data_IF_995023868302
#
_entry.id   IF_995023868302
#
_cell.length_a   1.000
_cell.length_b   1.000
_cell.length_c   1.000
_cell.angle_alpha   90.00
_cell.angle_beta   90.00
_cell.angle_gamma   90.00
#
_symmetry.space_group_name_H-M   'P 1'
#
loop_
_entity.id
_entity.type
_entity.pdbx_description
1 polymer ?
#
# COMPACT_ATOMS: atom_id res chain seq x y z
N UNK A 1 -48.93 16.09 -56.00
CA UNK A 1 -47.83 15.14 -56.27
C UNK A 1 -46.66 16.01 -55.86
N UNK A 2 -46.15 15.69 -54.18
CA UNK A 2 -45.42 16.82 -53.79
C UNK A 2 -45.43 18.14 -53.20
N UNK A 3 -45.83 18.49 -52.22
CA UNK A 3 -44.81 17.78 -50.47
C UNK A 3 -43.72 18.10 -50.57
N UNK A 4 -43.15 19.20 -49.92
CA UNK A 4 -42.20 18.96 -49.42
C UNK A 4 -42.06 20.71 -48.10
N UNK A 5 -42.37 19.90 -46.42
CA UNK A 5 -42.24 20.73 -46.00
C UNK A 5 -41.02 20.88 -45.12
N UNK A 6 -40.61 22.25 -44.33
CA UNK A 6 -39.09 22.62 -43.73
C UNK A 6 -38.39 21.83 -43.01
N UNK A 7 -36.73 22.20 -43.10
CA UNK A 7 -35.85 21.09 -42.85
C UNK A 7 -36.07 20.94 -41.35
N UNK A 8 -36.15 19.33 -40.54
CA UNK A 8 -36.22 19.31 -39.44
C UNK A 8 -34.85 19.25 -38.83
N UNK A 9 -34.42 19.33 -37.54
CA UNK A 9 -33.34 18.56 -36.87
C UNK A 9 -32.33 19.70 -36.77
N UNK A 10 -32.38 20.61 -35.93
CA UNK A 10 -30.81 20.88 -35.01
C UNK A 10 -30.93 19.70 -33.79
N UNK A 11 -29.24 19.08 -33.88
CA UNK A 11 -29.41 18.13 -32.83
C UNK A 11 -29.48 19.36 -31.97
N UNK A 12 -30.62 18.93 -30.70
CA UNK A 12 -30.76 18.93 -29.39
C UNK A 12 -29.29 18.75 -29.11
N UNK A 13 -28.55 20.32 -27.93
CA UNK A 13 -27.80 20.36 -27.30
C UNK A 13 -27.71 18.92 -26.17
N UNK A 14 -27.24 17.84 -26.47
CA UNK A 14 -27.25 17.00 -25.19
C UNK A 14 -26.83 17.40 -24.00
N UNK A 15 -27.59 17.22 -22.88
CA UNK A 15 -27.17 17.79 -21.15
C UNK A 15 -25.59 17.73 -21.22
N UNK A 16 -24.79 18.74 -21.00
CA UNK A 16 -23.36 18.08 -20.49
C UNK A 16 -23.25 17.93 -19.28
N UNK A 17 -23.43 16.74 -19.13
CA UNK A 17 -23.29 16.20 -17.45
C UNK A 17 -21.92 16.57 -17.63
N UNK A 18 -21.97 17.53 -16.30
CA UNK A 18 -20.73 18.39 -15.52
C UNK A 18 -20.19 17.28 -14.93
N UNK A 19 -19.09 16.86 -14.89
CA UNK A 19 -17.78 16.65 -13.74
C UNK A 19 -18.34 16.36 -13.11
N UNK A 20 -19.00 17.15 -12.31
CA UNK A 20 -19.28 17.44 -10.97
C UNK A 20 -20.48 16.39 -10.38
N UNK A 21 -21.79 16.27 -11.58
CA UNK A 21 -22.70 15.14 -11.47
C UNK A 21 -21.94 14.05 -11.47
N UNK A 22 -20.96 13.39 -12.36
CA UNK A 22 -19.91 12.53 -12.15
C UNK A 22 -19.48 11.71 -11.11
N UNK A 23 -19.36 12.72 -10.09
CA UNK A 23 -18.62 12.81 -9.10
C UNK A 23 -19.59 12.90 -8.21
N UNK A 24 -20.11 13.20 -8.55
CA UNK A 24 -21.66 12.84 -7.33
C UNK A 24 -22.08 11.42 -7.36
N UNK A 25 -22.22 10.77 -8.71
CA UNK A 25 -22.46 9.78 -8.48
C UNK A 25 -21.45 8.99 -8.03
N UNK A 26 -20.20 8.76 -8.69
CA UNK A 26 -19.16 8.01 -8.05
C UNK A 26 -19.61 7.96 -6.61
N UNK A 27 -19.23 9.09 -6.39
CA UNK A 27 -19.63 9.14 -4.27
C UNK A 27 -20.90 8.57 -3.95
N UNK A 28 -21.62 8.15 -4.48
CA UNK A 28 -23.19 7.60 -4.18
C UNK A 28 -22.81 5.84 -4.43
N UNK A 29 -22.21 5.78 -5.62
CA UNK A 29 -21.72 4.48 -5.63
C UNK A 29 -20.73 3.67 -4.90
N UNK A 30 -19.65 4.67 -4.38
CA UNK A 30 -18.80 4.20 -3.17
C UNK A 30 -19.51 4.27 -2.04
N UNK A 31 -20.26 4.92 -1.66
CA UNK A 31 -21.24 4.98 -0.63
C UNK A 31 -21.95 3.81 -0.09
N UNK A 32 -22.75 3.48 -1.16
CA UNK A 32 -23.36 1.86 -1.71
C UNK A 32 -22.59 0.98 -1.63
N UNK A 33 -21.25 0.88 -1.41
CA UNK A 33 -20.51 -0.62 -1.88
C UNK A 33 -20.09 -0.24 -0.33
N UNK A 34 -19.73 0.58 0.02
CA UNK A 34 -19.33 0.62 2.02
C UNK A 34 -20.18 0.48 2.53
N UNK A 35 -21.51 0.29 2.53
CA UNK A 35 -22.88 0.08 2.80
C UNK A 35 -23.00 -1.49 2.73
N UNK A 36 -22.96 -1.70 1.74
CA UNK A 36 -23.26 -3.42 1.25
C UNK A 36 -22.56 -4.27 2.05
N UNK A 37 -20.65 -3.67 2.18
CA UNK A 37 -19.82 -4.21 2.52
C UNK A 37 -20.24 -4.26 4.31
N UNK A 38 -20.77 -3.51 5.03
CA UNK A 38 -20.65 -3.74 6.31
C UNK A 38 -21.79 -4.12 6.66
N UNK A 39 -22.76 -4.35 5.83
CA UNK A 39 -24.10 -4.86 6.04
C UNK A 39 -23.75 -6.45 6.08
N UNK A 40 -22.76 -6.98 4.97
CA UNK A 40 -22.24 -8.31 4.66
C UNK A 40 -21.56 -9.02 6.15
N UNK A 41 -20.82 -7.77 6.60
CA UNK A 41 -20.02 -8.33 7.93
C UNK A 41 -21.11 -8.25 8.88
N UNK A 42 -21.67 -7.62 9.64
CA UNK A 42 -22.48 -7.93 10.35
C UNK A 42 -23.69 -8.60 10.31
N UNK A 43 -23.98 -9.34 9.31
CA UNK A 43 -24.93 -10.64 9.12
C UNK A 43 -23.97 -11.70 9.81
N UNK A 44 -22.39 -11.89 9.05
CA UNK A 44 -21.34 -12.71 9.35
C UNK A 44 -21.25 -12.96 10.86
N UNK A 45 -21.02 -11.78 11.71
CA UNK A 45 -21.11 -11.27 13.20
C UNK A 45 -22.08 -12.03 14.16
N UNK A 46 -23.57 -11.91 13.47
CA UNK A 46 -24.63 -12.13 14.06
C UNK A 46 -25.05 -13.54 14.22
N UNK A 47 -24.14 -14.65 13.19
CA UNK A 47 -24.30 -15.81 12.74
C UNK A 47 -23.03 -16.48 13.61
N UNK A 48 -21.88 -15.85 14.28
CA UNK A 48 -20.35 -16.31 14.55
C UNK A 48 -20.90 -16.23 16.11
N UNK A 49 -21.59 -15.41 16.89
CA UNK A 49 -22.24 -15.05 18.39
C UNK A 49 -23.02 -16.22 18.54
N UNK A 50 -24.12 -16.61 18.09
CA UNK A 50 -25.27 -16.82 18.57
C UNK A 50 -25.44 -18.26 19.25
N UNK A 51 -24.64 -19.46 18.64
CA UNK A 51 -24.61 -20.72 18.53
C UNK A 51 -23.33 -21.45 19.59
N UNK A 52 -22.94 -20.74 20.56
CA UNK A 52 -21.88 -21.59 20.88
C UNK A 52 -21.55 -21.37 22.41
N UNK A 53 -22.91 -21.24 23.22
CA UNK A 53 -23.12 -20.85 24.41
C UNK A 53 -24.26 -21.51 25.29
N UNK A 54 -24.57 -22.88 24.99
CA UNK A 54 -26.21 -23.20 25.87
C UNK A 54 -25.53 -24.48 25.83
N UNK A 55 -25.05 -25.46 27.36
CA UNK A 55 -25.07 -26.14 27.96
C UNK A 55 -24.58 -26.12 29.18
N UNK A 56 -24.79 -25.71 30.61
CA UNK A 56 -24.44 -25.82 31.85
C UNK A 56 -23.39 -27.31 32.22
N UNK A 57 -21.86 -26.81 32.58
CA UNK A 57 -21.23 -27.88 33.23
C UNK A 57 -22.15 -27.67 34.90
N UNK A 58 -22.15 -28.87 35.58
CA UNK A 58 -22.53 -29.33 36.97
C UNK A 58 -23.80 -30.43 36.74
N UNK A 59 -23.93 -31.33 36.90
CA UNK A 59 -24.61 -32.21 37.38
C UNK A 59 -23.91 -33.78 37.95
N UNK A 60 -24.00 -34.42 38.93
CA UNK A 60 -22.84 -35.05 39.87
C UNK A 60 -23.03 -36.80 39.55
N UNK A 61 -21.99 -37.30 39.83
CA UNK A 61 -21.24 -38.80 40.32
C UNK A 61 -22.10 -40.16 39.89
N UNK A 62 -21.81 -41.27 40.49
CA UNK A 62 -20.39 -42.03 39.11
C UNK A 62 -20.95 -43.46 39.14
N UNK A 63 -20.38 -44.08 38.18
CA UNK A 63 -20.35 -45.72 38.27
C UNK A 63 -19.18 -46.37 37.38
N UNK A 64 -18.60 -47.70 38.36
CA UNK A 64 -17.88 -48.62 38.03
C UNK A 64 -17.77 -49.35 37.06
N UNK A 65 -16.39 -49.74 36.05
CA UNK A 65 -15.60 -50.94 36.10
C UNK A 65 -16.48 -52.02 35.21
N UNK A 66 -15.57 -52.27 34.16
CA UNK A 66 -15.05 -53.50 33.50
C UNK A 66 -14.53 -53.75 32.10
N UNK A 67 -13.32 -54.03 32.06
CA UNK A 67 -12.44 -54.84 30.90
C UNK A 67 -13.04 -55.50 29.78
N UNK A 68 -11.76 -55.38 28.77
CA UNK A 68 -12.02 -56.52 27.78
C UNK A 68 -11.58 -56.02 26.31
N UNK A 69 -10.53 -56.09 25.51
CA UNK A 69 -10.60 -56.62 23.85
C UNK A 69 -11.18 -57.70 23.35
N UNK A 70 -11.56 -57.48 22.14
CA UNK A 70 -11.15 -56.85 21.07
C UNK A 70 -11.77 -57.15 20.15
N UNK A 71 -11.48 -56.36 18.57
CA UNK A 71 -11.70 -56.83 17.31
C UNK A 71 -13.02 -56.20 16.55
N UNK A 72 -12.76 -54.90 15.33
CA UNK A 72 -13.32 -55.78 14.16
C UNK A 72 -14.74 -54.53 13.91
N UNK A 73 -14.33 -53.82 12.57
CA UNK A 73 -15.43 -52.95 11.87
C UNK A 73 -16.05 -52.20 12.39
N UNK A 74 -15.15 -50.93 11.46
CA UNK A 74 -15.70 -49.35 11.95
C UNK A 74 -16.92 -49.63 10.67
N UNK A 75 -17.91 -49.17 11.36
CA UNK A 75 -18.87 -48.92 10.67
C UNK A 75 -19.04 -47.64 10.06
N UNK A 76 -19.14 -47.11 8.61
CA UNK A 76 -19.86 -45.56 8.52
C UNK A 76 -19.89 -44.86 9.42
N UNK A 77 -18.90 -43.82 9.56
CA UNK A 77 -19.22 -42.52 9.74
C UNK A 77 -19.34 -41.29 8.77
N UNK A 78 -20.63 -40.45 8.25
CA UNK A 78 -21.05 -40.11 7.30
C UNK A 78 -20.20 -39.08 7.33
N UNK A 79 -18.91 -38.89 7.03
CA UNK A 79 -17.80 -37.75 6.67
C UNK A 79 -18.75 -37.11 5.77
N UNK A 80 -18.66 -36.10 6.65
CA UNK A 80 -19.47 -34.37 5.64
C UNK A 80 -18.19 -34.11 4.97
N UNK A 81 -17.39 -34.70 4.00
CA UNK A 81 -16.34 -34.06 3.22
C UNK A 81 -17.05 -33.03 2.63
N UNK A 82 -16.85 -32.28 2.91
CA UNK A 82 -17.16 -30.69 2.43
C UNK A 82 -16.66 -31.07 1.15
N UNK A 83 -16.63 -30.94 0.05
CA UNK A 83 -16.62 -30.59 -1.11
C UNK A 83 -15.79 -29.46 -1.35
N UNK A 84 -14.44 -29.16 -0.97
CA UNK A 84 -13.63 -28.01 -1.20
C UNK A 84 -13.96 -27.46 -2.83
N UNK A 85 -15.13 -26.99 -3.00
CA UNK A 85 -14.91 -26.64 -4.66
C UNK A 85 -15.69 -24.37 -3.90
N UNK A 86 -14.21 -24.06 -2.87
CA UNK A 86 -14.14 -22.68 -3.53
C UNK A 86 -12.89 -22.42 -2.42
N UNK A 87 -11.64 -22.31 -3.25
CA UNK A 87 -10.60 -21.45 -2.93
C UNK A 87 -10.72 -20.51 -2.01
N UNK A 88 -10.64 -21.12 -0.82
CA UNK A 88 -10.80 -20.06 0.16
C UNK A 88 -9.81 -19.34 0.81
N UNK A 89 -8.52 -19.18 0.13
CA UNK A 89 -7.62 -18.68 0.07
C UNK A 89 -7.10 -17.58 -0.87
N UNK A 90 -7.89 -17.47 -1.56
CA UNK A 90 -7.41 -16.06 -2.62
C UNK A 90 -7.96 -15.05 -2.07
N UNK A 91 -6.91 -14.04 -1.23
CA UNK A 91 -7.35 -12.92 -0.59
C UNK A 91 -7.05 -12.23 -1.91
N UNK A 92 -8.04 -11.42 -3.18
CA UNK A 92 -7.57 -10.62 -4.12
C UNK A 92 -6.31 -9.96 -3.98
N UNK A 93 -6.26 -8.98 -2.29
CA UNK A 93 -5.07 -8.56 -2.59
C UNK A 93 -3.88 -8.94 -2.33
N UNK A 94 -3.60 -10.13 -2.24
CA UNK A 94 -2.89 -11.59 -1.85
C UNK A 94 -2.53 -11.39 -3.38
N UNK A 95 -2.91 -12.07 -4.38
CA UNK A 95 -3.01 -11.82 -6.08
C UNK A 95 -2.54 -10.73 -6.39
N UNK A 96 -2.59 -9.70 -6.22
CA UNK A 96 -2.31 -8.00 -6.64
C UNK A 96 -0.78 -8.61 -6.19
N UNK A 97 -0.82 -8.66 -4.96
CA UNK A 97 0.70 -8.40 -4.48
C UNK A 97 1.45 -9.40 -5.15
N UNK A 98 1.30 -10.74 -5.52
CA UNK A 98 1.71 -11.73 -6.23
C UNK A 98 2.12 -11.07 -7.37
N UNK A 99 1.39 -10.63 -8.26
CA UNK A 99 1.26 -10.44 -9.55
C UNK A 99 2.26 -9.27 -9.50
N UNK A 100 2.04 -8.02 -8.15
CA UNK A 100 3.39 -7.00 -8.67
C UNK A 100 4.87 -7.79 -8.61
N UNK A 101 4.89 -9.00 -7.68
CA UNK A 101 6.40 -9.51 -7.89
C UNK A 101 6.46 -10.39 -9.16
N UNK A 102 5.87 -10.60 -9.96
CA UNK A 102 5.67 -10.89 -11.25
C UNK A 102 5.94 -10.05 -12.24
N UNK A 103 5.44 -8.86 -12.04
CA UNK A 103 5.89 -7.69 -12.87
C UNK A 103 7.25 -7.37 -12.43
N UNK A 104 8.28 -7.62 -12.15
CA UNK A 104 9.78 -7.26 -11.32
C UNK A 104 9.73 -5.59 -10.63
N UNK A 105 8.47 -5.32 -10.51
CA UNK A 105 8.36 -3.79 -9.92
C UNK A 105 9.83 -3.82 -9.26
N UNK A 106 10.07 -4.88 -8.15
CA UNK A 106 10.50 -5.19 -6.72
C UNK A 106 12.30 -4.94 -7.32
N UNK A 107 12.95 -4.78 -8.72
CA UNK A 107 14.00 -4.75 -9.38
C UNK A 107 14.37 -3.36 -9.41
N UNK A 108 14.36 -2.35 -8.05
CA UNK A 108 14.64 -1.02 -8.44
C UNK A 108 16.43 -0.62 -8.70
N UNK A 109 16.37 0.41 -9.58
CA UNK A 109 17.97 0.73 -9.35
C UNK A 109 18.61 0.63 -8.44
N UNK A 110 18.45 0.91 -7.28
CA UNK A 110 19.12 0.62 -5.96
C UNK A 110 19.67 -1.29 -5.81
N UNK A 111 18.23 -1.40 -5.78
CA UNK A 111 18.21 -3.20 -6.19
C UNK A 111 19.78 -3.45 -7.15
N UNK A 112 19.52 -2.92 -8.12
CA UNK A 112 20.82 -3.41 -8.98
C UNK A 112 22.37 -2.61 -8.51
N UNK A 113 22.27 -1.84 -7.73
CA UNK A 113 23.41 -1.06 -7.49
C UNK A 113 24.05 -2.10 -5.83
N UNK A 114 23.26 -2.29 -5.28
CA UNK A 114 23.41 -2.65 -3.94
C UNK A 114 23.77 -4.48 -4.96
N UNK A 115 23.23 -5.19 -5.54
CA UNK A 115 23.42 -6.32 -6.03
C UNK A 115 25.01 -6.39 -6.81
N UNK A 116 25.41 -5.28 -7.28
CA UNK A 116 26.68 -5.29 -8.23
C UNK A 116 27.86 -4.71 -7.05
N UNK A 117 27.29 -4.47 -5.89
CA UNK A 117 28.69 -4.23 -4.57
C UNK A 117 28.69 -5.28 -3.86
N UNK A 118 27.45 -6.84 -4.08
CA UNK A 118 27.82 -7.80 -3.74
C UNK A 118 28.46 -8.92 -4.37
N UNK A 119 29.79 -9.26 -3.84
CA UNK A 119 30.19 -10.07 -5.30
C UNK A 119 29.79 -11.27 -5.06
N UNK A 120 29.41 -11.88 -3.89
CA UNK A 120 29.16 -13.48 -3.44
C UNK A 120 28.28 -13.65 -4.30
N UNK A 121 26.89 -12.44 -4.42
CA UNK A 121 25.79 -12.61 -4.87
C UNK A 121 25.81 -12.22 -6.39
N UNK A 122 26.55 -11.41 -6.81
CA UNK A 122 27.28 -11.24 -8.24
C UNK A 122 27.26 -13.35 -8.71
N UNK A 123 28.41 -13.29 -7.86
CA UNK A 123 28.89 -15.10 -8.17
C UNK A 123 28.00 -15.51 -8.46
N UNK A 124 26.90 -15.97 -7.44
CA UNK A 124 25.91 -16.67 -7.78
C UNK A 124 25.20 -16.64 -8.73
N UNK A 125 24.51 -14.96 -9.29
CA UNK A 125 23.94 -15.05 -10.63
C UNK A 125 24.44 -15.50 -11.97
N UNK A 126 25.82 -15.63 -11.69
CA UNK A 126 26.55 -16.08 -12.68
C UNK A 126 26.80 -17.34 -12.85
N UNK A 127 26.03 -18.10 -12.19
CA UNK A 127 26.37 -19.76 -11.80
C UNK A 127 25.32 -20.14 -12.02
N UNK A 128 25.05 -20.56 -13.83
CA UNK A 128 24.12 -21.81 -14.14
C UNK A 128 22.91 -22.27 -13.73
N UNK A 129 23.60 -23.13 -12.47
CA UNK A 129 22.85 -24.06 -11.67
C UNK A 129 21.75 -23.48 -10.36
N UNK A 130 22.26 -21.87 -9.84
CA UNK A 130 21.87 -21.34 -9.13
C UNK A 130 20.79 -20.51 -10.00
N UNK A 131 20.99 -19.65 -10.99
CA UNK A 131 19.79 -19.18 -11.85
C UNK A 131 18.61 -20.29 -12.33
N UNK A 132 19.44 -22.05 -12.59
CA UNK A 132 18.40 -22.62 -13.17
C UNK A 132 17.46 -22.95 -11.30
N UNK A 133 18.27 -23.04 -10.28
CA UNK A 133 17.44 -23.23 -9.31
C UNK A 133 16.18 -21.83 -8.56
N UNK A 134 16.76 -20.78 -9.04
CA UNK A 134 16.22 -19.30 -8.74
C UNK A 134 14.65 -19.67 -9.97
N UNK A 135 14.88 -19.98 -10.63
CA UNK A 135 13.70 -20.36 -11.96
C UNK A 135 12.79 -21.73 -11.68
N UNK A 136 13.47 -22.36 -11.13
CA UNK A 136 12.62 -23.61 -10.63
C UNK A 136 11.95 -23.36 -9.40
N UNK A 137 12.04 -22.70 -8.28
CA UNK A 137 11.46 -22.03 -7.21
C UNK A 137 10.45 -21.25 -7.25
N UNK A 138 10.35 -20.29 -8.37
CA UNK A 138 9.47 -19.57 -9.07
C UNK A 138 8.26 -20.21 -9.78
N UNK A 139 8.18 -21.06 -10.29
CA UNK A 139 7.93 -21.89 -10.87
C UNK A 139 6.97 -23.14 -10.14
N UNK A 140 8.07 -23.74 -9.52
CA UNK A 140 7.72 -24.96 -8.95
C UNK A 140 8.26 -25.50 -7.52
N UNK A 141 7.77 -24.73 -5.86
CA UNK A 141 8.99 -24.76 -5.27
C UNK A 141 9.08 -26.21 -5.16
N UNK A 142 8.37 -27.26 -5.25
CA UNK A 142 8.73 -28.51 -4.73
C UNK A 142 9.75 -29.51 -5.16
N UNK A 143 9.62 -29.19 -6.22
CA UNK A 143 10.81 -30.05 -7.19
C UNK A 143 12.37 -28.98 -7.39
N UNK A 144 12.09 -27.52 -7.02
CA UNK A 144 13.29 -26.90 -6.94
C UNK A 144 14.15 -27.38 -5.13
N UNK A 145 13.56 -27.57 -4.50
CA UNK A 145 13.67 -28.27 -3.09
C UNK A 145 14.02 -29.65 -3.07
N UNK A 146 13.33 -30.60 -4.01
CA UNK A 146 13.96 -31.87 -3.89
C UNK A 146 14.90 -31.78 -4.58
N UNK A 147 15.18 -30.71 -5.52
CA UNK A 147 16.46 -31.33 -6.36
C UNK A 147 17.59 -30.21 -5.89
N UNK A 148 18.19 -29.41 -5.49
CA UNK A 148 19.01 -28.38 -4.55
C UNK A 148 18.66 -28.28 -3.19
N UNK A 149 18.45 -29.61 -2.43
CA UNK A 149 18.73 -29.88 -1.36
C UNK A 149 19.79 -30.33 -0.79
N UNK A 150 20.12 -31.33 -1.56
CA UNK A 150 21.68 -31.96 -1.42
C UNK A 150 22.87 -31.00 -2.02
N UNK A 151 22.50 -29.78 -2.35
CA UNK A 151 23.65 -29.28 -2.93
C UNK A 151 24.10 -27.54 -1.58
N UNK A 152 25.37 -28.51 -0.93
CA UNK A 152 25.46 -27.15 -0.03
C UNK A 152 26.12 -25.80 -0.77
N UNK A 153 26.43 -25.53 -2.33
CA UNK A 153 27.01 -24.73 -2.45
C UNK A 153 25.94 -23.66 -2.83
N UNK A 154 24.72 -24.34 -3.90
CA UNK A 154 23.27 -23.81 -3.88
C UNK A 154 22.91 -23.88 -3.09
N UNK A 155 22.80 -24.01 -1.30
CA UNK A 155 21.83 -24.11 -0.72
C UNK A 155 22.42 -22.59 0.08
N UNK A 156 23.50 -22.53 0.30
CA UNK A 156 24.43 -21.13 0.74
C UNK A 156 24.28 -19.93 -0.09
N UNK A 157 24.22 -20.13 -1.48
CA UNK A 157 24.48 -18.91 -2.57
C UNK A 157 22.32 -18.76 -2.39
N UNK A 158 21.81 -19.41 -2.35
CA UNK A 158 20.31 -19.25 -2.36
C UNK A 158 19.86 -18.48 -0.39
N UNK A 159 20.93 -19.19 0.40
CA UNK A 159 20.71 -18.15 1.76
C UNK A 159 20.67 -17.09 1.54
N UNK A 160 22.30 -16.85 1.04
CA UNK A 160 22.71 -15.47 0.86
C UNK A 160 21.86 -14.56 0.01
N UNK A 161 21.38 -15.14 -1.24
CA UNK A 161 19.74 -14.23 -1.91
C UNK A 161 18.86 -14.04 -0.95
N UNK A 162 18.44 -14.99 -0.62
CA UNK A 162 17.23 -14.40 0.36
C UNK A 162 17.55 -13.62 1.51
N UNK A 163 18.43 -13.21 2.23
CA UNK A 163 18.70 -12.73 2.88
C UNK A 163 19.00 -11.23 2.38
N UNK A 164 19.82 -10.90 1.30
CA UNK A 164 19.67 -10.23 0.45
C UNK A 164 18.26 -9.55 0.33
N UNK A 165 17.69 -10.68 -0.85
CA UNK A 165 15.90 -10.25 -1.06
C UNK A 165 15.12 -9.34 0.42
N UNK A 166 15.79 -10.11 1.06
CA UNK A 166 14.61 -9.78 2.96
C UNK A 166 14.83 -8.43 2.68
N UNK A 167 16.57 -8.16 3.05
CA UNK A 167 16.37 -6.59 3.16
C UNK A 167 16.10 -5.38 2.36
N UNK A 168 16.03 -5.80 0.93
CA UNK A 168 15.53 -4.95 -0.28
C UNK A 168 14.15 -4.85 -0.04
N UNK A 169 13.51 -6.08 -0.16
CA UNK A 169 11.55 -5.39 0.39
C UNK A 169 11.54 -5.10 1.88
N UNK A 170 12.23 -5.30 2.69
CA UNK A 170 12.23 -4.60 3.83
C UNK A 170 12.32 -2.67 3.79
N UNK A 171 13.32 -2.35 2.82
CA UNK A 171 13.78 -1.28 3.22
C UNK A 171 12.94 -0.73 1.52
N UNK A 172 12.11 -1.55 0.91
CA UNK A 172 11.06 -1.22 -0.67
C UNK A 172 9.97 -0.87 0.54
N UNK A 173 9.73 -1.23 1.65
CA UNK A 173 8.44 -0.88 2.62
C UNK A 173 8.51 0.57 3.00
N UNK A 174 9.79 0.51 3.90
CA UNK A 174 9.99 1.72 4.45
C UNK A 174 10.11 2.81 3.30
N UNK A 175 10.10 3.01 2.12
CA UNK A 175 10.88 3.84 1.07
C UNK A 175 9.22 4.21 1.03
N UNK A 176 8.28 3.16 0.26
CA UNK A 176 6.83 3.49 0.05
C UNK A 176 5.84 3.95 0.98
N UNK A 177 6.38 3.24 2.50
CA UNK A 177 5.89 4.23 3.52
C UNK A 177 6.53 5.69 3.97
N UNK A 178 7.46 5.89 3.90
CA UNK A 178 7.80 7.44 3.55
C UNK A 178 7.09 8.35 2.74
N UNK A 179 7.66 7.56 1.16
CA UNK A 179 6.70 8.33 -0.15
C UNK A 179 5.44 8.56 0.02
N UNK A 180 4.58 7.55 0.83
CA UNK A 180 2.57 7.90 0.75
C UNK A 180 3.01 8.75 2.05
N UNK A 181 3.82 9.19 3.17
CA UNK A 181 3.73 9.92 4.42
C UNK A 181 3.66 10.96 3.27
N UNK A 182 4.67 11.22 2.83
CA UNK A 182 5.51 12.89 1.98
C UNK A 182 3.68 12.70 0.96
N UNK A 183 3.38 12.32 0.41
CA UNK A 183 2.27 12.67 -0.61
C UNK A 183 1.32 12.73 0.31
N UNK A 184 0.84 11.97 1.52
CA UNK A 184 -0.05 12.46 2.27
C UNK A 184 -0.08 13.77 2.97
N UNK A 185 0.89 13.98 3.40
CA UNK A 185 1.62 16.02 3.80
C UNK A 185 1.22 16.80 2.47
N UNK A 186 1.41 16.07 1.48
CA UNK A 186 1.31 17.04 -0.11
C UNK A 186 -0.19 17.50 -0.06
N UNK A 187 -0.87 16.58 0.01
CA UNK A 187 -2.45 16.56 0.14
C UNK A 187 -2.53 17.01 1.21
N UNK A 188 -2.43 17.11 2.51
CA UNK A 188 -2.83 17.67 3.37
C UNK A 188 -2.38 19.43 3.19
N UNK A 189 -1.64 19.67 3.08
CA UNK A 189 -1.47 20.69 2.51
C UNK A 189 -2.35 21.65 1.04
N UNK A 190 -2.22 20.61 0.31
CA UNK A 190 -3.18 21.31 -0.58
C UNK A 190 -4.59 21.23 -0.61
N UNK A 191 -5.12 20.88 0.35
CA UNK A 191 -6.50 20.55 0.65
C UNK A 191 -6.77 21.87 1.42
N UNK A 192 -5.71 22.07 1.99
CA UNK A 192 -5.81 23.15 3.02
C UNK A 192 -5.98 24.97 2.54
N UNK A 193 -5.46 24.62 1.68
CA UNK A 193 -5.22 25.96 0.43
C UNK A 193 -7.23 25.84 -0.30
N UNK A 194 -7.78 26.83 0.16
CA UNK A 194 -9.03 26.94 0.20
C UNK A 194 -9.45 28.00 -1.36
N UNK A 195 -8.34 28.46 -1.66
CA UNK A 195 -8.64 28.65 -3.13
C UNK A 195 -7.76 28.50 -4.57
N UNK A 196 -8.68 28.38 -5.39
CA UNK A 196 -7.47 27.94 -6.43
C UNK A 196 -6.41 28.54 -6.64
N UNK A 197 -6.21 29.94 -6.25
CA UNK A 197 -4.93 31.05 -6.37
C UNK A 197 -4.03 30.52 -5.20
N UNK A 198 -4.40 29.90 -4.01
CA UNK A 198 -3.59 29.31 -2.99
C UNK A 198 -2.93 28.24 -3.39
N UNK A 199 -4.03 27.27 -3.75
CA UNK A 199 -3.73 26.14 -4.86
C UNK A 199 -2.44 26.01 -5.54
N UNK A 200 -2.18 26.80 -6.65
CA UNK A 200 -1.48 27.25 -7.01
C UNK A 200 -0.24 27.62 -6.67
N UNK A 201 -0.30 28.56 -5.85
CA UNK A 201 0.77 29.13 -5.07
C UNK A 201 1.80 27.58 -4.10
N UNK A 202 0.74 27.07 -3.46
CA UNK A 202 1.18 26.07 -2.64
C UNK A 202 2.32 24.75 -3.62
N UNK A 203 1.67 24.61 -4.58
CA UNK A 203 1.96 23.77 -6.21
C UNK A 203 2.86 24.15 -6.41
N UNK A 204 3.23 25.35 -6.32
CA UNK A 204 4.80 26.17 -7.13
C UNK A 204 5.53 25.67 -5.80
N UNK A 205 5.44 26.46 -4.66
CA UNK A 205 6.15 26.37 -3.61
C UNK A 205 6.76 24.74 -3.18
N UNK A 206 5.56 23.89 -3.86
CA UNK A 206 5.87 21.94 -3.68
C UNK A 206 7.02 21.83 -4.59
N UNK A 207 6.82 22.50 -5.78
CA UNK A 207 7.81 22.02 -6.65
C UNK A 207 8.87 22.75 -7.04
N UNK A 208 9.26 23.38 -5.80
CA UNK A 208 10.75 24.28 -5.67
C UNK A 208 11.46 23.57 -4.93
N UNK A 209 12.50 22.89 -5.56
CA UNK A 209 13.46 21.93 -4.43
C UNK A 209 14.30 22.83 -3.14
N UNK A 210 13.99 23.81 -3.73
CA UNK A 210 15.44 24.86 -3.28
C UNK A 210 14.40 25.57 -1.64
N UNK A 211 12.95 25.70 -2.34
CA UNK A 211 11.51 26.00 -1.06
C UNK A 211 11.44 25.01 -0.16
N UNK A 212 11.60 23.54 -0.58
CA UNK A 212 11.19 22.48 -0.39
C UNK A 212 12.44 22.06 1.02
N UNK A 213 13.75 22.52 0.69
CA UNK A 213 15.05 22.22 1.60
C UNK A 213 14.97 23.36 2.47
N UNK A 214 14.89 24.87 2.25
CA UNK A 214 14.65 25.78 3.00
C UNK A 214 13.27 25.80 3.90
N UNK A 215 12.17 24.79 3.84
CA UNK A 215 10.66 24.57 4.84
C UNK A 215 11.49 23.95 5.88
N UNK A 216 12.56 22.35 5.16
CA UNK A 216 12.73 21.35 6.07
C UNK A 216 13.76 21.41 6.91
N UNK A 217 14.26 22.44 6.86
CA UNK A 217 15.55 23.19 7.67
C UNK A 217 15.41 23.83 9.22
N UNK A 218 15.96 22.90 9.96
CA UNK A 218 15.63 23.15 11.40
C UNK A 218 15.78 24.23 12.10
N UNK A 219 16.98 24.62 11.30
CA UNK A 219 17.33 26.17 11.79
C UNK A 219 16.35 27.48 10.98
N UNK A 220 15.83 27.20 9.87
CA UNK A 220 14.96 27.83 9.55
C UNK A 220 13.57 27.60 10.35
N UNK A 221 13.11 26.76 10.38
CA UNK A 221 11.87 26.16 11.45
C UNK A 221 11.82 27.27 12.45
N UNK A 222 13.40 27.15 13.48
CA UNK A 222 13.22 27.64 14.49
C UNK A 222 13.64 29.32 14.28
N UNK A 223 13.80 29.37 13.58
CA UNK A 223 13.54 31.13 12.72
C UNK A 223 12.31 31.40 12.24
N UNK A 224 11.37 30.56 11.87
CA UNK A 224 9.88 31.20 11.30
C UNK A 224 9.51 31.14 12.37
N UNK A 225 9.55 30.24 13.39
CA UNK A 225 8.85 30.38 14.74
C UNK A 225 9.06 31.54 15.80
N UNK A 226 10.54 31.97 16.22
CA UNK A 226 10.87 33.34 16.44
C UNK A 226 10.00 34.40 15.51
N UNK A 227 10.36 34.35 14.08
CA UNK A 227 9.77 35.05 13.47
C UNK A 227 8.15 35.68 13.84
N UNK A 228 7.40 35.25 14.70
CA UNK A 228 5.98 35.17 15.03
C UNK A 228 6.13 36.37 16.10
N UNK A 229 7.02 36.58 16.66
CA UNK A 229 7.69 37.80 17.34
C UNK A 229 7.49 38.87 16.27
N UNK A 230 7.04 40.34 16.91
CA UNK A 230 7.10 41.76 15.89
C UNK A 230 8.96 41.92 15.74
N UNK A 231 9.32 42.19 15.15
CA UNK A 231 11.25 42.49 15.23
C UNK A 231 12.06 41.71 15.15
N UNK A 232 11.36 40.36 15.40
CA UNK A 232 12.98 39.56 14.91
C UNK A 232 12.85 38.90 13.96
N UNK A 233 11.60 39.01 12.77
CA UNK A 233 12.12 38.99 11.49
C UNK A 233 13.24 40.23 11.04
N UNK A 234 13.00 41.11 11.14
CA UNK A 234 14.24 42.39 10.32
C UNK A 234 15.65 41.86 11.25
N UNK A 235 16.14 41.18 12.18
CA UNK A 235 17.24 40.80 12.79
C UNK A 235 17.72 39.69 12.05
N UNK A 236 16.79 38.70 11.82
CA UNK A 236 17.56 37.23 10.83
C UNK A 236 17.52 37.71 9.38
N UNK A 237 16.55 38.86 8.90
CA UNK A 237 16.93 39.46 7.49
C UNK A 237 18.13 40.30 7.51
N UNK A 238 18.68 40.61 8.25
CA UNK A 238 20.09 41.21 8.46
C UNK A 238 21.53 39.63 8.44
N UNK A 239 20.87 38.76 9.08
CA UNK A 239 22.06 37.69 8.92
C UNK A 239 22.29 37.52 6.94
N UNK A 240 23.26 37.16 6.71
CA UNK A 240 23.83 37.02 5.51
C UNK A 240 23.12 35.75 5.10
N UNK A 241 23.07 34.44 5.79
CA UNK A 241 22.78 32.74 5.31
C UNK A 241 21.36 32.92 5.55
N UNK A 242 20.60 33.69 6.81
CA UNK A 242 19.22 33.04 6.57
C UNK A 242 18.91 33.90 6.83
N UNK A 243 18.71 35.19 6.21
CA UNK A 243 18.16 36.54 5.39
C UNK A 243 18.10 36.47 3.59
N UNK A 244 19.04 35.56 3.29
CA UNK A 244 18.86 34.89 1.78
C UNK A 244 17.82 33.85 1.63
N UNK A 245 17.41 33.29 2.75
CA UNK A 245 16.83 32.01 2.52
C UNK A 245 15.46 32.86 2.98
N UNK A 246 15.19 33.87 4.08
CA UNK A 246 13.88 34.64 3.99
C UNK A 246 13.42 35.50 2.71
N UNK A 247 14.47 36.18 2.03
CA UNK A 247 14.26 36.31 0.99
C UNK A 247 13.64 35.61 -0.50
N UNK A 248 14.17 34.45 -0.53
CA UNK A 248 13.59 33.34 -1.36
C UNK A 248 12.68 32.84 -1.14
N UNK A 249 12.07 32.81 0.39
CA UNK A 249 10.83 32.72 0.86
C UNK A 249 10.09 33.92 0.60
N UNK A 250 10.14 35.26 0.74
CA UNK A 250 9.51 36.55 0.54
C UNK A 250 9.29 36.76 -1.27
N UNK A 251 10.40 36.55 -1.96
CA UNK A 251 9.99 35.99 -3.13
C UNK A 251 8.79 35.04 -3.71
N UNK A 252 8.90 33.79 -3.05
CA UNK A 252 8.00 32.93 -3.60
C UNK A 252 6.31 33.40 -2.48
N UNK A 253 5.96 34.36 -2.00
CA UNK A 253 4.91 34.98 -1.54
C UNK A 253 4.67 34.46 -0.31
N UNK A 254 5.14 33.55 0.83
CA UNK A 254 5.28 32.83 1.85
C UNK A 254 5.90 33.62 2.98
N UNK A 255 6.40 34.69 2.95
CA UNK A 255 6.61 35.48 4.28
C UNK A 255 6.34 36.88 2.76
N UNK A 256 5.17 38.14 3.74
CA UNK A 256 4.86 39.19 3.77
C UNK A 256 5.61 39.73 5.33
N UNK A 257 6.42 40.94 4.33
CA UNK A 257 6.68 41.88 5.37
C UNK A 257 5.43 42.83 5.86
N UNK A 258 4.57 42.71 6.36
CA UNK A 258 3.91 43.96 6.79
C UNK A 258 4.65 44.92 7.53
N UNK A 259 4.57 46.34 6.78
CA UNK A 259 4.75 47.21 7.45
C UNK A 259 4.62 48.02 8.77
#
# INVERSE_FOLDING_TARGET
MADEPPPLDAPVAAPETSVMDEMLAAAMHAKAQKAAIKAADDQKRAVSFGQGLKKGFFSAAPRTKATKTPKAKADDIPTIRAKSTRSSLEIPEVQSAMQGLQSKDWMTPEFLDKLSKDPKLCTALQNPRFTAAIQEMSSNPEKAVAKYQNDPGVAAMLKDFMQFMGAHFEQLGKDMEAKELQARQRQALESAAQTPEEQAQVQRILSDPELQAILSDPAMQAVLRACQEPGVLLRHLADPVVGAKIRKLQAAGLVQLHP
#
